data_IF_581247627606
#
_entry.id   IF_581247627606
#
_cell.length_a   1.000
_cell.length_b   1.000
_cell.length_c   1.000
_cell.angle_alpha   90.00
_cell.angle_beta   90.00
_cell.angle_gamma   90.00
#
_symmetry.space_group_name_H-M   'P 1'
#
loop_
_entity.id
_entity.type
_entity.pdbx_description
1 polymer ?
#
# COMPACT_ATOMS: atom_id res chain seq x y z
N UNK A 1 -17.53 -97.24 22.62
CA UNK A 1 -16.27 -97.12 23.28
C UNK A 1 -16.14 -96.03 23.04
N UNK A 2 -16.03 -94.76 23.64
CA UNK A 2 -15.64 -93.18 23.41
C UNK A 2 -14.08 -93.58 24.11
N UNK A 3 -13.29 -93.45 23.25
CA UNK A 3 -11.22 -92.70 23.32
C UNK A 3 -11.67 -91.32 23.93
N UNK A 4 -11.63 -90.58 24.89
CA UNK A 4 -11.06 -89.27 25.05
C UNK A 4 -9.60 -89.18 25.49
N UNK A 5 -8.89 -88.56 23.89
CA UNK A 5 -7.93 -88.12 23.91
C UNK A 5 -8.11 -86.63 24.52
N UNK A 6 -7.20 -86.33 25.96
CA UNK A 6 -6.91 -85.77 26.81
C UNK A 6 -5.64 -84.77 25.93
N UNK A 7 -6.09 -83.88 25.20
CA UNK A 7 -4.84 -82.68 24.81
C UNK A 7 -4.57 -82.02 26.22
N UNK A 8 -3.14 -82.89 26.04
CA UNK A 8 -1.81 -81.85 27.15
C UNK A 8 -1.66 -80.55 26.41
N UNK A 9 -1.78 -79.30 27.07
CA UNK A 9 -1.16 -78.51 26.36
C UNK A 9 0.16 -77.82 26.26
N UNK A 10 1.16 -77.85 26.27
CA UNK A 10 2.32 -77.83 26.89
C UNK A 10 2.61 -75.80 27.66
N UNK A 11 2.52 -76.05 29.04
CA UNK A 11 2.36 -74.64 29.33
C UNK A 11 4.10 -74.00 28.95
N UNK A 12 3.56 -72.62 28.61
CA UNK A 12 4.26 -71.90 27.99
C UNK A 12 5.83 -72.10 29.08
N UNK A 13 7.26 -71.68 28.44
CA UNK A 13 8.22 -71.57 29.27
C UNK A 13 8.35 -70.39 29.62
N UNK A 14 8.88 -69.91 31.05
CA UNK A 14 9.30 -68.93 31.76
C UNK A 14 9.29 -67.74 31.03
N UNK A 15 10.64 -68.04 30.50
CA UNK A 15 11.17 -66.95 29.15
C UNK A 15 10.26 -66.73 28.50
N UNK A 16 9.42 -67.08 27.62
CA UNK A 16 8.37 -66.63 26.58
C UNK A 16 6.99 -65.84 27.49
N UNK A 17 6.72 -66.32 28.75
CA UNK A 17 6.07 -65.72 29.62
C UNK A 17 6.52 -64.39 30.12
N UNK A 18 7.93 -64.13 30.42
CA UNK A 18 8.74 -63.01 30.89
C UNK A 18 8.46 -61.89 29.34
N UNK A 19 9.12 -62.54 28.18
CA UNK A 19 8.98 -61.52 27.02
C UNK A 19 7.58 -61.11 26.32
N UNK A 20 6.60 -62.25 26.16
CA UNK A 20 5.71 -61.57 26.46
C UNK A 20 5.08 -59.97 27.57
N UNK A 21 5.37 -60.22 28.64
CA UNK A 21 5.13 -59.48 29.55
C UNK A 21 6.04 -58.36 29.27
N UNK A 22 7.07 -57.82 29.07
CA UNK A 22 8.11 -56.99 28.60
C UNK A 22 7.55 -56.63 27.35
N UNK A 23 7.04 -57.50 26.13
CA UNK A 23 6.61 -56.22 24.87
C UNK A 23 5.59 -55.60 25.20
N UNK A 24 4.64 -56.52 26.19
CA UNK A 24 3.20 -55.34 26.82
C UNK A 24 3.71 -54.23 27.50
N UNK A 25 4.27 -54.40 28.40
CA UNK A 25 5.13 -52.88 29.32
C UNK A 25 5.59 -51.99 27.97
N UNK A 26 6.69 -52.30 27.04
CA UNK A 26 7.20 -51.70 25.96
C UNK A 26 6.44 -51.22 25.47
N UNK A 27 5.00 -51.55 24.88
CA UNK A 27 4.53 -51.07 23.81
C UNK A 27 3.47 -49.90 24.94
N UNK A 28 2.96 -50.01 26.26
CA UNK A 28 2.08 -49.55 27.03
C UNK A 28 3.66 -48.16 27.72
N UNK A 29 4.41 -48.61 27.79
CA UNK A 29 5.90 -47.47 27.94
C UNK A 29 5.46 -46.58 26.63
N UNK A 30 6.09 -47.01 25.08
CA UNK A 30 6.05 -46.09 24.74
C UNK A 30 4.48 -45.49 24.10
N UNK A 31 3.68 -45.94 24.29
CA UNK A 31 2.02 -44.87 24.49
C UNK A 31 2.48 -43.68 25.47
N UNK A 32 2.35 -44.25 26.62
CA UNK A 32 2.88 -43.08 27.30
C UNK A 32 4.03 -41.81 27.34
N UNK A 33 4.72 -42.28 26.59
CA UNK A 33 5.61 -41.67 26.04
C UNK A 33 5.27 -40.46 25.47
N UNK A 34 4.63 -41.01 24.25
CA UNK A 34 3.99 -40.67 23.26
C UNK A 34 2.86 -39.29 23.29
N UNK A 35 2.09 -39.70 24.94
CA UNK A 35 0.95 -38.77 24.85
C UNK A 35 1.86 -37.43 26.31
N UNK A 36 3.11 -38.51 27.15
CA UNK A 36 2.94 -37.66 28.38
C UNK A 36 4.36 -37.21 27.90
N UNK A 37 5.51 -37.60 27.11
CA UNK A 37 6.87 -37.27 27.14
C UNK A 37 7.08 -36.53 25.83
N UNK A 38 6.57 -36.62 24.90
CA UNK A 38 6.61 -35.31 23.82
C UNK A 38 5.83 -34.26 24.54
N UNK A 39 6.33 -32.99 24.43
CA UNK A 39 6.35 -32.12 24.53
C UNK A 39 5.40 -31.57 23.67
N UNK A 40 4.34 -31.80 23.51
CA UNK A 40 3.02 -31.19 22.60
C UNK A 40 3.07 -30.11 22.89
N UNK A 41 3.89 -29.03 22.11
CA UNK A 41 3.67 -27.66 21.52
C UNK A 41 2.17 -27.39 21.18
N UNK A 42 0.74 -27.82 21.97
CA UNK A 42 -0.30 -27.50 21.53
C UNK A 42 -0.66 -26.04 21.75
N UNK A 43 0.30 -25.38 20.98
CA UNK A 43 0.38 -23.84 20.48
C UNK A 43 -0.65 -24.02 19.24
N UNK A 44 -1.34 -24.44 19.12
CA UNK A 44 -1.51 -24.53 17.21
C UNK A 44 -3.11 -25.25 16.77
N UNK A 45 -3.49 -25.89 17.72
CA UNK A 45 -5.03 -26.26 18.05
C UNK A 45 -5.51 -26.00 19.33
N UNK A 46 -5.67 -24.72 19.60
CA UNK A 46 -7.23 -23.67 19.87
C UNK A 46 -7.83 -24.01 18.48
N UNK A 47 -9.26 -24.11 18.74
CA UNK A 47 -10.19 -23.64 17.58
C UNK A 47 -10.10 -22.05 17.80
N UNK A 48 -9.28 -21.36 17.84
CA UNK A 48 -9.74 -19.62 17.83
C UNK A 48 -10.50 -19.52 16.52
N UNK A 49 -12.02 -19.48 17.18
CA UNK A 49 -12.46 -18.86 16.67
C UNK A 49 -11.52 -17.90 15.35
N UNK A 50 -12.20 -18.17 14.43
CA UNK A 50 -11.27 -17.20 12.86
C UNK A 50 -12.29 -16.03 13.06
N UNK A 51 -11.40 -15.03 14.08
CA UNK A 51 -11.37 -13.94 14.60
C UNK A 51 -11.40 -13.47 12.59
N UNK A 52 -12.54 -13.27 12.29
CA UNK A 52 -12.24 -12.35 11.16
C UNK A 52 -11.73 -11.15 10.75
N UNK A 53 -10.69 -11.06 10.55
CA UNK A 53 -9.78 -10.31 10.61
C UNK A 53 -10.35 -8.47 9.89
N UNK A 54 -11.22 -7.66 10.81
CA UNK A 54 -12.15 -6.31 9.99
C UNK A 54 -12.16 -5.92 11.58
N UNK A 55 -11.65 -4.36 10.79
CA UNK A 55 -11.87 -3.34 11.69
C UNK A 55 -12.19 -2.01 10.88
N UNK A 56 -12.41 -1.18 11.98
CA UNK A 56 -12.61 0.14 11.10
C UNK A 56 -11.66 1.31 11.92
N UNK A 57 -10.91 2.35 11.34
CA UNK A 57 -10.61 3.19 12.60
C UNK A 57 -10.73 4.90 12.10
N UNK A 58 -11.21 5.35 12.95
CA UNK A 58 -10.91 7.00 12.29
C UNK A 58 -10.27 7.84 12.95
N UNK A 59 -9.43 8.19 12.05
CA UNK A 59 -8.36 9.55 12.50
C UNK A 59 -8.76 11.24 12.32
N UNK A 60 -8.98 12.17 13.20
CA UNK A 60 -9.73 13.07 12.85
C UNK A 60 -9.04 14.20 12.73
N UNK A 61 -8.84 15.47 12.04
CA UNK A 61 -8.37 16.46 11.62
C UNK A 61 -7.20 15.95 10.61
N UNK A 62 -7.59 15.56 10.20
CA UNK A 62 -6.06 15.12 9.04
C UNK A 62 -6.55 13.93 7.69
N UNK A 63 -6.09 14.13 6.61
CA UNK A 63 -6.37 13.86 5.04
C UNK A 63 -5.25 12.58 4.88
N UNK A 64 -5.41 11.38 4.65
CA UNK A 64 -4.83 10.14 4.85
C UNK A 64 -4.54 10.88 3.02
N UNK A 65 -3.28 10.21 2.22
CA UNK A 65 -2.54 10.43 0.75
C UNK A 65 -2.02 9.06 0.07
N UNK A 66 -2.49 8.91 -0.47
CA UNK A 66 -1.83 7.80 -1.65
C UNK A 66 -1.81 6.60 -1.00
N UNK A 67 -0.95 5.61 -1.15
CA UNK A 67 -1.19 4.78 -1.12
C UNK A 67 -0.56 3.99 0.21
N UNK A 68 -1.45 2.88 1.05
CA UNK A 68 -0.59 2.43 2.36
C UNK A 68 0.43 1.98 1.82
N UNK A 69 1.45 1.54 2.90
CA UNK A 69 2.26 0.16 2.89
C UNK A 69 2.52 -0.73 3.90
N UNK A 70 2.43 -1.95 3.60
CA UNK A 70 2.37 -2.91 4.96
C UNK A 70 3.73 -3.23 5.00
N UNK A 71 4.29 -2.74 6.07
CA UNK A 71 5.53 -3.42 6.29
C UNK A 71 5.34 -3.70 8.12
N UNK A 72 6.18 -4.81 8.54
CA UNK A 72 6.07 -5.28 9.96
C UNK A 72 4.89 -5.52 10.55
N UNK A 73 4.21 -5.98 10.05
CA UNK A 73 2.84 -5.61 10.33
C UNK A 73 2.35 -4.35 10.26
N UNK A 74 3.05 -3.59 10.43
CA UNK A 74 2.53 -1.80 10.14
C UNK A 74 1.53 -1.62 9.03
N UNK A 75 0.69 -0.94 9.20
CA UNK A 75 0.04 0.13 7.83
C UNK A 75 0.51 1.69 8.21
N UNK A 76 1.08 1.96 7.25
CA UNK A 76 1.91 3.07 6.94
C UNK A 76 1.96 4.24 6.11
N UNK A 77 1.24 4.71 5.97
CA UNK A 77 0.49 6.48 5.26
C UNK A 77 1.56 7.49 5.58
N UNK A 78 1.45 8.35 4.22
CA UNK A 78 1.59 10.05 4.73
C UNK A 78 0.41 10.36 4.81
N UNK A 79 0.31 11.76 5.47
CA UNK A 79 -0.83 12.53 5.66
C UNK A 79 -0.79 14.13 5.83
N UNK A 80 -1.41 14.63 5.36
CA UNK A 80 -1.87 16.58 5.78
C UNK A 80 -2.69 16.61 6.70
N UNK A 81 -2.40 17.70 7.31
CA UNK A 81 -3.46 18.53 8.17
C UNK A 81 -5.05 18.76 7.73
N UNK A 82 -6.05 18.88 8.28
CA UNK A 82 -7.36 20.17 7.75
C UNK A 82 -6.84 21.52 7.62
N UNK A 83 -6.80 21.58 6.49
CA UNK A 83 -7.39 23.38 5.32
C UNK A 83 -8.25 24.20 6.26
N UNK A 84 -9.58 23.07 6.44
CA UNK A 84 -10.83 23.94 7.09
C UNK A 84 -11.24 23.10 8.16
N UNK A 85 -12.38 23.54 9.16
CA UNK A 85 -13.13 23.22 10.36
C UNK A 85 -11.98 23.04 11.61
N UNK A 86 -12.77 22.61 12.79
CA UNK A 86 -12.24 22.43 14.25
C UNK A 86 -10.75 21.91 14.20
N UNK A 87 -10.06 22.08 14.75
CA UNK A 87 -8.83 22.31 14.77
C UNK A 87 -8.57 21.56 16.39
N UNK A 88 -9.87 20.78 16.86
CA UNK A 88 -9.52 19.94 18.34
C UNK A 88 -8.47 19.24 18.36
N UNK A 89 -7.49 19.73 18.93
CA UNK A 89 -6.23 18.43 19.64
C UNK A 89 -5.11 18.37 18.52
N UNK A 90 -4.90 19.32 17.46
CA UNK A 90 -4.29 19.40 15.86
C UNK A 90 -2.98 18.72 16.29
N UNK A 91 -2.74 17.39 15.93
CA UNK A 91 -2.05 16.80 15.60
C UNK A 91 -0.66 17.36 14.80
N UNK A 92 -1.02 17.83 13.64
CA UNK A 92 -0.50 18.63 12.46
C UNK A 92 -1.25 19.85 11.60
N UNK A 93 -0.47 20.80 11.38
CA UNK A 93 -1.01 21.99 11.19
C UNK A 93 -1.73 21.67 9.40
N UNK A 94 -2.63 23.18 9.19
CA UNK A 94 -2.73 22.96 7.71
C UNK A 94 -1.82 22.91 6.96
N UNK A 95 -0.54 23.59 6.83
CA UNK A 95 0.28 23.66 5.41
C UNK A 95 1.41 22.32 5.82
N UNK A 96 1.02 21.40 7.12
CA UNK A 96 1.61 20.12 7.26
C UNK A 96 1.41 18.93 7.39
N UNK A 97 2.44 18.28 7.61
CA UNK A 97 1.94 16.61 7.29
C UNK A 97 2.57 15.44 8.19
N UNK A 98 2.57 14.43 7.83
CA UNK A 98 3.48 14.06 8.60
C UNK A 98 2.83 12.03 8.13
N UNK A 99 3.67 11.09 8.86
CA UNK A 99 4.04 9.96 8.78
C UNK A 99 2.73 9.04 9.78
N UNK A 100 1.65 8.28 9.58
CA UNK A 100 1.18 7.86 10.23
C UNK A 100 1.62 6.53 10.62
N UNK A 101 1.63 5.79 11.02
CA UNK A 101 1.75 4.05 11.48
C UNK A 101 0.46 3.15 11.99
N UNK A 102 -0.36 2.36 11.96
CA UNK A 102 -1.32 1.36 12.11
C UNK A 102 -1.23 0.43 12.49
N UNK A 103 -1.64 -0.26 13.25
CA UNK A 103 -1.29 -1.66 13.18
C UNK A 103 -1.82 -2.71 12.52
N UNK A 104 -2.05 -3.89 11.40
CA UNK A 104 -2.39 -4.18 10.70
C UNK A 104 -3.65 -4.71 11.40
N UNK A 105 -3.14 -5.44 12.38
CA UNK A 105 -4.18 -6.39 12.60
C UNK A 105 -5.09 -6.10 13.90
N UNK A 106 -5.22 -4.65 14.38
CA UNK A 106 -6.22 -4.20 15.43
C UNK A 106 -6.33 -2.34 14.83
N UNK A 107 -5.66 -1.62 13.83
CA UNK A 107 -5.94 -0.31 13.70
C UNK A 107 -5.73 0.65 14.71
N UNK A 108 -5.08 -0.19 15.72
CA UNK A 108 -4.59 1.08 16.61
C UNK A 108 -2.70 1.84 16.08
N UNK A 109 -3.09 3.18 16.37
CA UNK A 109 -1.84 3.83 16.92
C UNK A 109 -0.43 3.18 16.88
N UNK A 110 0.37 2.93 16.11
CA UNK A 110 1.89 2.37 16.50
C UNK A 110 2.50 3.81 16.38
N UNK A 111 2.68 4.40 16.07
CA UNK A 111 3.25 5.84 15.94
C UNK A 111 3.12 7.15 15.25
N UNK A 112 3.54 8.25 15.13
CA UNK A 112 3.25 9.23 14.65
C UNK A 112 4.70 9.71 14.03
N UNK A 113 5.14 10.24 13.06
CA UNK A 113 5.96 11.15 12.90
C UNK A 113 5.39 12.53 11.99
N UNK A 114 5.61 13.53 12.57
CA UNK A 114 5.44 14.91 12.40
C UNK A 114 6.53 15.25 11.99
N UNK A 115 6.61 16.06 10.60
CA UNK A 115 7.62 16.01 9.26
C UNK A 115 7.10 18.36 9.30
N UNK A 116 8.23 18.57 9.17
CA UNK A 116 7.93 20.54 9.10
C UNK A 116 7.65 20.70 8.05
N UNK A 117 7.61 19.89 6.64
CA UNK A 117 6.76 20.21 5.17
C UNK A 117 6.19 18.90 4.94
N UNK A 118 5.08 19.08 3.72
CA UNK A 118 4.57 18.58 3.55
C UNK A 118 4.90 16.93 2.83
N UNK A 119 4.78 15.87 3.34
CA UNK A 119 5.04 14.88 2.57
C UNK A 119 4.16 15.01 0.99
N UNK A 120 4.72 14.24 0.17
CA UNK A 120 4.45 14.21 -1.38
C UNK A 120 4.58 12.67 -1.81
N UNK A 121 4.98 12.28 -1.45
CA UNK A 121 5.71 10.41 -1.50
C UNK A 121 6.00 9.57 -0.30
N UNK A 122 6.07 8.40 0.19
CA UNK A 122 6.32 7.53 0.72
C UNK A 122 6.75 6.11 0.13
N UNK A 123 7.50 5.76 -0.69
CA UNK A 123 8.01 4.21 -0.36
C UNK A 123 8.70 2.89 0.79
N UNK A 124 8.15 2.29 1.05
CA UNK A 124 8.75 0.82 1.99
C UNK A 124 9.06 -0.09 0.78
N UNK A 125 8.79 -0.54 -0.02
CA UNK A 125 8.94 -1.53 -0.71
C UNK A 125 9.93 -1.80 -1.31
N UNK A 126 11.07 -0.70 -1.40
CA UNK A 126 12.30 -0.67 -1.63
C UNK A 126 13.67 -1.92 -1.32
N UNK A 127 14.17 -2.88 -1.77
CA UNK A 127 14.75 -4.15 -1.05
C UNK A 127 16.07 -3.30 -0.61
N UNK A 128 16.77 -2.59 -1.24
CA UNK A 128 18.20 -1.78 -1.40
C UNK A 128 18.17 -1.55 0.02
N UNK A 129 17.17 -0.49 0.10
CA UNK A 129 17.29 0.31 1.85
C UNK A 129 16.92 -0.44 2.92
N UNK A 130 18.20 -1.33 3.82
CA UNK A 130 17.93 -1.84 4.89
C UNK A 130 19.08 -0.96 5.70
N UNK A 131 17.68 -0.63 6.92
CA UNK A 131 18.99 -0.54 7.79
C UNK A 131 18.63 -1.25 9.32
N UNK A 132 19.41 -1.86 10.41
CA UNK A 132 18.90 -2.41 11.37
C UNK A 132 18.43 -3.94 10.95
N UNK A 133 18.04 -4.39 10.27
CA UNK A 133 17.88 -5.36 9.24
C UNK A 133 16.06 -5.23 8.99
N UNK A 134 15.69 -4.26 8.81
CA UNK A 134 14.41 -4.29 8.58
C UNK A 134 14.34 -2.79 6.70
N UNK A 135 13.71 -3.50 5.94
CA UNK A 135 12.98 -2.52 5.17
C UNK A 135 13.26 -0.96 5.21
N UNK A 136 13.93 -0.18 5.11
CA UNK A 136 13.55 1.65 5.15
C UNK A 136 12.13 1.95 4.36
N UNK A 137 11.43 2.90 5.30
CA UNK A 137 10.60 3.77 4.11
C UNK A 137 11.41 5.27 3.63
N UNK A 138 11.78 5.22 2.21
CA UNK A 138 11.53 6.61 2.16
C UNK A 138 10.72 7.49 2.19
N UNK A 139 10.59 8.87 3.02
CA UNK A 139 9.57 10.13 2.34
C UNK A 139 10.20 11.05 1.81
N UNK A 140 9.64 11.45 0.56
CA UNK A 140 9.53 12.24 -0.06
C UNK A 140 8.34 14.10 0.27
N UNK A 141 8.90 14.87 0.38
CA UNK A 141 8.30 16.09 1.09
C UNK A 141 8.64 17.29 -0.04
N UNK A 142 7.78 18.28 0.22
CA UNK A 142 8.08 19.64 -0.49
C UNK A 142 9.61 20.11 0.01
N UNK A 143 9.69 21.57 -0.73
CA UNK A 143 11.00 22.38 -0.20
C UNK A 143 12.17 21.27 -0.64
N UNK A 144 12.50 19.90 -1.29
CA UNK A 144 13.59 19.18 -1.40
C UNK A 144 13.77 18.09 -0.12
N UNK A 145 12.57 18.03 0.89
CA UNK A 145 13.03 17.01 1.35
C UNK A 145 13.31 15.76 1.38
N UNK A 146 13.82 14.80 1.60
CA UNK A 146 14.31 13.11 1.70
C UNK A 146 14.21 13.09 2.50
N UNK A 147 14.11 11.77 3.04
CA UNK A 147 14.37 11.38 4.51
C UNK A 147 14.11 9.40 4.46
N UNK A 148 15.57 9.41 5.29
CA UNK A 148 14.77 7.52 5.32
C UNK A 148 14.36 6.94 7.14
N UNK A 149 13.10 6.57 7.39
CA UNK A 149 12.29 6.14 8.27
C UNK A 149 12.29 5.03 8.39
N UNK A 150 12.88 4.26 10.00
CA UNK A 150 12.41 2.83 10.25
C UNK A 150 10.84 2.62 10.16
N UNK A 151 9.99 1.84 9.35
CA UNK A 151 8.90 1.75 9.54
C UNK A 151 8.27 1.11 10.79
N UNK A 152 9.25 0.73 11.75
CA UNK A 152 8.57 -0.06 12.65
C UNK A 152 8.56 1.12 13.79
N UNK A 153 9.68 1.53 13.89
CA UNK A 153 9.64 2.59 15.52
C UNK A 153 9.32 4.05 14.69
N UNK A 154 9.07 4.52 13.48
CA UNK A 154 8.63 5.90 12.83
C UNK A 154 10.39 6.09 13.17
N UNK A 155 11.04 6.16 13.70
CA UNK A 155 12.64 6.77 13.91
C UNK A 155 12.89 7.48 12.75
N UNK A 156 13.39 8.78 12.35
CA UNK A 156 14.02 9.19 10.99
C UNK A 156 15.70 8.11 11.45
N UNK A 157 15.82 7.85 10.58
CA UNK A 157 17.45 6.99 10.10
C UNK A 157 18.47 8.31 9.83
N UNK A 158 17.57 9.05 8.46
CA UNK A 158 18.34 9.72 8.30
C UNK A 158 17.54 11.31 7.91
N UNK A 159 18.08 12.04 7.53
CA UNK A 159 17.30 12.53 5.98
C UNK A 159 18.47 13.73 5.57
N UNK A 160 18.34 14.07 4.21
CA UNK A 160 19.58 14.42 3.36
C UNK A 160 19.41 16.31 3.72
N UNK A 161 21.11 16.40 4.72
CA UNK A 161 21.46 17.47 4.80
C UNK A 161 22.59 17.98 3.80
N UNK A 162 22.67 19.40 3.24
CA UNK A 162 23.31 19.68 2.52
C UNK A 162 24.71 20.19 3.25
N UNK A 163 25.65 20.00 3.47
CA UNK A 163 26.83 19.84 4.34
C UNK A 163 27.23 21.37 4.18
N UNK A 164 26.86 22.37 3.20
CA UNK A 164 27.20 23.68 3.20
C UNK A 164 26.09 24.36 2.13
N UNK A 165 24.82 25.11 3.15
CA UNK A 165 24.12 25.73 2.63
C UNK A 165 24.46 26.98 1.29
N UNK A 166 25.72 27.64 1.67
CA UNK A 166 26.05 28.20 0.45
C UNK A 166 26.66 28.18 -0.65
N UNK A 167 27.32 26.78 -0.72
CA UNK A 167 27.73 26.27 -1.50
C UNK A 167 26.57 24.82 -2.38
N UNK A 168 25.79 23.88 -1.33
CA UNK A 168 24.59 23.30 -2.18
C UNK A 168 23.28 23.75 -1.27
N UNK A 169 22.68 24.92 -1.64
CA UNK A 169 21.34 24.86 -0.88
C UNK A 169 20.20 24.00 -1.09
N UNK A 170 19.17 24.16 -0.41
CA UNK A 170 18.04 23.16 -0.66
C UNK A 170 17.82 23.84 -1.50
N UNK A 171 17.29 22.03 -2.51
CA UNK A 171 16.36 21.98 -4.13
C UNK A 171 14.96 22.57 -3.83
N UNK A 172 13.80 23.54 -4.81
CA UNK A 172 12.81 23.51 -4.26
C UNK A 172 12.36 22.45 -4.53
N UNK A 173 12.47 21.55 -5.49
CA UNK A 173 11.90 20.46 -5.40
C UNK A 173 12.71 18.81 -5.83
N UNK A 174 12.74 17.43 -5.13
CA UNK A 174 13.27 16.43 -5.79
C UNK A 174 11.96 15.38 -6.32
N UNK A 175 12.87 14.70 -7.65
CA UNK A 175 11.74 13.58 -7.64
C UNK A 175 12.54 12.27 -6.51
N UNK A 176 10.83 11.68 -6.76
CA UNK A 176 11.31 9.90 -6.26
C UNK A 176 12.74 9.74 -6.60
N UNK A 177 13.58 9.28 -5.71
CA UNK A 177 14.97 8.54 -6.36
C UNK A 177 14.53 7.16 -6.43
N UNK A 178 15.46 6.66 -7.54
CA UNK A 178 15.59 5.63 -7.91
C UNK A 178 17.02 4.70 -7.04
N UNK A 179 16.88 3.79 -6.70
CA UNK A 179 17.55 2.78 -5.65
C UNK A 179 18.89 2.18 -7.28
N UNK A 180 20.04 2.67 -6.75
CA UNK A 180 21.05 1.96 -7.43
C UNK A 180 22.25 1.14 -6.53
N UNK A 181 23.04 0.28 -6.94
CA UNK A 181 24.24 -0.41 -6.55
C UNK A 181 24.61 0.71 -5.56
N UNK A 182 25.35 0.18 -4.55
CA UNK A 182 26.40 0.65 -3.34
C UNK A 182 27.88 1.32 -4.56
N UNK A 183 27.37 2.19 -3.82
CA UNK A 183 28.47 3.31 -4.67
C UNK A 183 29.86 3.99 -3.97
N UNK A 184 29.54 3.82 -1.93
CA UNK A 184 30.60 4.12 -1.20
C UNK A 184 31.23 3.03 -0.53
N UNK A 185 30.63 1.78 -0.84
CA UNK A 185 31.78 0.66 0.03
C UNK A 185 30.95 0.15 1.33
N UNK A 186 29.97 1.03 1.87
CA UNK A 186 29.32 1.03 3.08
C UNK A 186 28.40 -0.31 3.37
N UNK A 187 28.24 -1.29 2.06
CA UNK A 187 27.46 -2.20 2.50
C UNK A 187 25.72 -2.31 1.83
N UNK A 188 25.41 -1.20 1.53
CA UNK A 188 24.00 -0.54 1.19
C UNK A 188 23.79 -0.13 0.09
N UNK A 189 22.61 -0.31 -0.72
CA UNK A 189 22.29 0.57 -1.57
C UNK A 189 22.16 1.88 -1.67
N UNK A 190 22.66 2.74 -3.23
CA UNK A 190 22.73 4.17 -2.83
C UNK A 190 21.66 4.47 -3.56
N UNK A 191 20.96 5.42 -4.03
CA UNK A 191 20.21 6.49 -4.44
C UNK A 191 20.85 7.37 -5.46
N UNK A 192 19.76 7.61 -6.51
CA UNK A 192 19.79 8.52 -7.49
C UNK A 192 18.89 9.47 -7.77
N UNK A 193 18.63 10.53 -7.55
CA UNK A 193 17.55 11.30 -7.79
C UNK A 193 17.86 12.77 -9.15
N UNK A 194 16.76 13.25 -9.04
CA UNK A 194 17.46 15.62 -9.60
C UNK A 194 16.41 15.75 -8.98
N UNK A 195 17.44 16.79 -8.54
CA UNK A 195 17.33 17.75 -7.58
C UNK A 195 16.72 19.38 -8.29
N UNK A 196 15.87 20.06 -7.79
CA UNK A 196 15.06 21.45 -8.80
C UNK A 196 15.34 21.95 -7.93
N UNK A 197 16.29 23.42 -8.63
CA UNK A 197 16.44 24.94 -7.95
C UNK A 197 16.15 25.76 -8.09
N UNK A 198 16.34 26.07 -9.78
CA UNK A 198 15.19 26.95 -10.35
C UNK A 198 15.21 26.61 -11.41
N UNK A 199 14.61 27.46 -12.54
CA UNK A 199 14.09 27.05 -14.01
C UNK A 199 15.80 27.26 -14.63
N UNK A 200 15.78 25.76 -15.30
CA UNK A 200 17.21 25.59 -16.12
C UNK A 200 18.35 25.02 -15.30
N UNK A 201 17.89 25.06 -13.73
CA UNK A 201 19.09 24.30 -12.40
C UNK A 201 18.46 23.38 -12.27
N UNK A 202 18.49 22.41 -12.70
CA UNK A 202 18.51 20.76 -12.57
C UNK A 202 19.99 19.92 -12.26
N UNK A 203 19.84 19.22 -11.01
CA UNK A 203 21.32 18.22 -10.66
C UNK A 203 21.02 16.97 -10.49
N UNK A 204 21.97 16.15 -11.18
CA UNK A 204 21.51 15.01 -10.57
C UNK A 204 22.44 14.45 -9.52
N UNK A 205 21.68 14.03 -8.30
CA UNK A 205 22.58 13.72 -6.90
C UNK A 205 22.38 12.40 -6.70
N UNK A 206 23.64 11.43 -6.37
CA UNK A 206 23.78 10.19 -5.78
C UNK A 206 24.00 10.40 -4.47
N UNK A 207 23.07 9.96 -3.61
CA UNK A 207 23.02 10.03 -2.01
C UNK A 207 23.02 8.74 -1.66
N UNK A 208 24.05 8.49 -0.53
CA UNK A 208 24.42 7.44 0.26
C UNK A 208 22.87 7.13 0.72
N UNK A 209 22.61 5.39 0.72
CA UNK A 209 21.50 4.86 1.18
C UNK A 209 21.51 4.80 2.98
N UNK A 210 22.20 4.33 3.58
CA UNK A 210 22.93 4.41 4.67
C UNK A 210 23.02 5.64 5.32
N UNK A 211 23.47 6.84 5.25
CA UNK A 211 23.64 8.14 5.70
C UNK A 211 23.12 9.14 5.08
N UNK A 212 22.23 9.23 3.68
CA UNK A 212 21.56 10.42 3.62
C UNK A 212 22.48 11.17 3.08
N UNK A 213 23.79 11.24 2.98
CA UNK A 213 24.59 12.32 2.47
C UNK A 213 24.81 12.08 1.20
N UNK A 214 25.35 13.29 0.20
CA UNK A 214 25.91 13.35 -1.07
C UNK A 214 26.87 13.02 -0.84
N UNK A 215 27.15 11.81 -2.26
CA UNK A 215 28.14 11.02 -2.54
C UNK A 215 28.73 12.16 -3.61
N UNK A 216 27.61 12.30 -4.55
CA UNK A 216 28.48 13.10 -5.76
C UNK A 216 27.32 13.76 -6.63
N UNK A 217 27.78 14.43 -7.44
CA UNK A 217 27.05 15.83 -8.41
C UNK A 217 27.18 15.61 -9.87
N UNK A 218 27.34 15.16 -10.43
CA UNK A 218 27.68 15.12 -12.08
C UNK A 218 26.99 16.65 -12.62
N UNK A 219 27.85 17.18 -13.32
CA UNK A 219 27.13 18.20 -13.67
C UNK A 219 26.36 18.35 -15.05
N UNK A 220 25.11 19.17 -14.93
CA UNK A 220 24.56 18.48 -15.89
C UNK A 220 24.47 20.12 -17.26
N UNK A 221 23.88 19.36 -18.30
CA UNK A 221 24.31 20.52 -19.51
C UNK A 221 23.35 21.41 -19.57
N UNK A 222 24.80 22.95 -19.81
CA UNK A 222 23.59 24.37 -19.14
C UNK A 222 22.56 24.50 -20.48
N UNK A 223 22.32 24.09 -21.07
CA UNK A 223 21.43 23.84 -22.65
C UNK A 223 20.07 22.97 -21.78
N UNK A 224 20.06 22.55 -20.74
CA UNK A 224 19.30 21.19 -20.32
C UNK A 224 18.22 21.98 -19.41
N UNK A 225 17.16 22.47 -19.91
CA UNK A 225 15.99 23.39 -19.14
C UNK A 225 14.86 22.42 -18.53
N UNK A 226 14.91 21.42 -18.56
CA UNK A 226 13.90 20.25 -17.80
C UNK A 226 14.33 18.92 -17.93
N UNK A 227 14.64 18.05 -16.63
CA UNK A 227 15.25 16.75 -17.25
C UNK A 227 13.69 16.19 -16.60
N UNK A 228 13.53 14.70 -17.13
CA UNK A 228 12.98 13.70 -17.05
C UNK A 228 12.96 12.67 -17.06
N UNK A 229 12.15 11.55 -16.48
CA UNK A 229 12.73 10.14 -17.33
C UNK A 229 13.58 9.44 -16.74
N UNK A 230 13.98 10.20 -15.14
CA UNK A 230 15.15 9.21 -14.90
C UNK A 230 15.06 7.96 -14.54
N UNK A 231 16.00 6.89 -15.15
CA UNK A 231 15.59 5.40 -14.70
C UNK A 231 17.82 4.59 -14.72
N UNK A 232 17.43 3.58 -13.90
CA UNK A 232 19.34 2.84 -13.71
C UNK A 232 18.97 1.93 -14.60
N UNK A 233 19.70 1.78 -15.51
CA UNK A 233 20.04 0.52 -16.14
C UNK A 233 20.92 -0.71 -15.26
N UNK A 234 20.26 -1.54 -14.55
CA UNK A 234 21.66 -2.23 -13.97
C UNK A 234 22.53 -3.28 -14.22
N UNK A 235 22.08 -3.44 -16.11
CA UNK A 235 23.04 -4.42 -17.10
C UNK A 235 24.15 -3.60 -17.28
N UNK A 236 24.01 -2.11 -17.73
CA UNK A 236 24.93 -1.34 -18.15
C UNK A 236 25.29 -0.32 -17.05
N UNK A 237 25.16 -0.46 -15.90
CA UNK A 237 25.42 0.45 -15.14
C UNK A 237 25.30 1.79 -15.05
N UNK A 238 24.17 2.33 -15.97
CA UNK A 238 23.99 3.41 -16.74
C UNK A 238 22.62 4.47 -15.80
N UNK A 239 22.88 5.34 -15.45
CA UNK A 239 21.54 6.30 -15.47
C UNK A 239 21.38 6.83 -16.45
N UNK A 240 19.76 6.71 -16.82
CA UNK A 240 19.05 7.46 -18.01
C UNK A 240 18.24 8.54 -17.54
N UNK A 241 18.32 9.39 -18.34
CA UNK A 241 17.40 10.56 -18.16
C UNK A 241 17.28 11.37 -19.76
N UNK A 242 15.84 11.93 -19.87
CA UNK A 242 15.78 12.52 -20.82
C UNK A 242 15.82 14.38 -20.07
N UNK A 243 17.03 14.68 -21.35
CA UNK A 243 17.34 16.52 -21.14
C UNK A 243 16.49 17.02 -21.72
N UNK A 244 15.26 17.64 -22.16
CA UNK A 244 14.48 18.44 -22.93
C UNK A 244 14.97 20.41 -22.73
N UNK A 245 15.46 20.86 -23.57
CA UNK A 245 15.35 22.46 -24.89
C UNK A 245 14.02 22.75 -24.80
N UNK A 246 13.50 23.87 -25.37
CA UNK A 246 12.97 25.12 -26.09
C UNK A 246 12.46 24.03 -27.00
N UNK A 247 13.08 23.70 -27.63
CA UNK A 247 12.89 22.96 -28.56
C UNK A 247 12.66 21.32 -29.49
N UNK A 248 13.97 20.95 -28.59
CA UNK A 248 14.02 19.27 -28.70
C UNK A 248 14.86 18.40 -26.98
N UNK A 249 13.99 17.36 -27.37
CA UNK A 249 14.18 16.39 -26.19
C UNK A 249 15.64 15.90 -26.01
N UNK A 250 16.08 14.97 -25.44
CA UNK A 250 17.60 14.39 -26.02
C UNK A 250 17.75 13.60 -24.66
N UNK A 251 17.73 12.00 -24.92
CA UNK A 251 17.87 11.31 -23.87
C UNK A 251 19.48 11.37 -23.78
N UNK A 252 19.65 11.50 -22.12
CA UNK A 252 21.48 11.58 -22.17
C UNK A 252 21.51 10.28 -20.57
N UNK A 253 22.74 10.05 -20.78
CA UNK A 253 23.15 8.70 -19.89
C UNK A 253 24.71 9.44 -19.19
N UNK A 254 25.04 8.44 -17.99
CA UNK A 254 25.72 8.51 -17.18
C UNK A 254 25.74 7.61 -16.29
N UNK A 255 27.36 6.75 -17.29
CA UNK A 255 28.12 5.65 -17.27
C UNK A 255 28.18 5.52 -15.29
N UNK A 256 27.85 5.00 -14.62
CA UNK A 256 28.37 4.56 -13.17
C UNK A 256 29.82 3.80 -13.04
N UNK A 257 30.94 4.58 -13.38
CA UNK A 257 32.07 3.73 -13.47
C UNK A 257 32.31 3.11 -11.88
N UNK A 258 31.83 3.73 -10.57
CA UNK A 258 32.42 3.41 -9.45
C UNK A 258 31.53 1.96 -8.78
N UNK A 259 30.65 1.67 -9.79
CA UNK A 259 29.56 0.24 -8.91
C UNK A 259 30.72 -1.00 -8.39
N UNK A 260 31.00 -1.11 -7.43
CA UNK A 260 31.82 -2.28 -6.76
C UNK A 260 30.63 -3.79 -6.89
N UNK A 261 30.51 -3.94 -7.34
CA UNK A 261 29.58 -5.25 -7.67
C UNK A 261 29.89 -5.77 -6.57
N UNK A 262 28.87 -6.26 -5.74
CA UNK A 262 28.86 -7.48 -4.49
C UNK A 262 29.17 -8.90 -4.99
N UNK A 263 30.71 -8.60 -5.87
CA UNK A 263 31.38 -10.52 -5.88
C UNK A 263 31.57 -10.66 -4.54
N UNK A 264 30.64 -11.62 -3.78
CA UNK A 264 31.05 -12.35 -2.91
C UNK A 264 29.86 -12.83 -1.66
N UNK A 265 29.16 -12.13 -1.80
CA UNK A 265 27.70 -13.30 -1.37
C UNK A 265 26.57 -13.92 -2.19
N UNK A 266 27.24 -15.22 -1.95
CA UNK A 266 25.97 -15.98 -2.57
C UNK A 266 24.55 -16.11 -2.87
N UNK A 267 24.31 -16.04 -4.01
CA UNK A 267 22.62 -15.82 -4.42
C UNK A 267 21.45 -17.13 -3.74
N UNK A 268 21.65 -17.07 -2.37
CA UNK A 268 21.27 -18.01 -1.15
C UNK A 268 20.88 -16.92 -0.02
N UNK A 269 21.04 -15.77 0.13
CA UNK A 269 20.67 -14.58 1.08
C UNK A 269 19.53 -13.63 0.56
N UNK A 270 19.25 -14.09 -1.28
CA UNK A 270 18.14 -12.85 -1.66
C UNK A 270 17.05 -13.62 -0.95
N UNK A 271 16.20 -13.25 0.26
CA UNK A 271 14.83 -13.70 0.54
C UNK A 271 14.24 -13.10 -0.77
N UNK A 272 13.84 -14.03 -1.27
CA UNK A 272 13.06 -13.80 -2.71
C UNK A 272 12.18 -13.50 -2.29
N UNK A 273 11.66 -11.91 -2.11
CA UNK A 273 10.15 -11.48 -2.42
C UNK A 273 9.59 -11.78 -3.21
N UNK A 274 8.72 -12.50 -3.38
CA UNK A 274 8.24 -12.61 -4.87
C UNK A 274 8.12 -11.21 -6.18
N UNK A 275 8.68 -11.80 -6.83
CA UNK A 275 8.74 -11.16 -8.11
C UNK A 275 7.45 -10.21 -8.18
N UNK A 276 6.29 -11.19 -7.74
CA UNK A 276 4.59 -10.53 -8.10
C UNK A 276 4.50 -9.45 -6.49
N UNK A 277 5.34 -9.24 -5.71
CA UNK A 277 5.20 -8.13 -4.69
C UNK A 277 5.23 -6.92 -5.40
N UNK A 278 6.56 -6.75 -5.96
CA UNK A 278 7.03 -5.70 -7.11
C UNK A 278 6.08 -5.31 -8.28
N UNK A 279 6.29 -6.09 -8.85
CA UNK A 279 5.20 -6.36 -10.26
C UNK A 279 3.87 -5.85 -9.89
N UNK A 280 3.22 -6.44 -8.57
CA UNK A 280 2.06 -5.75 -8.54
C UNK A 280 1.60 -4.20 -8.35
N UNK A 281 2.23 -3.22 -8.04
CA UNK A 281 2.29 -2.16 -7.91
C UNK A 281 3.28 -1.13 -8.91
N UNK A 282 4.54 -1.53 -9.56
CA UNK A 282 5.40 -0.83 -10.55
C UNK A 282 4.28 -1.08 -11.70
N UNK A 283 3.95 0.12 -11.93
CA UNK A 283 2.70 -0.27 -13.22
C UNK A 283 1.69 -0.87 -13.04
N UNK A 284 0.74 0.00 -12.50
CA UNK A 284 -0.83 -0.65 -12.27
C UNK A 284 -0.96 -1.70 -13.37
N UNK A 285 -1.08 -3.24 -12.43
CA UNK A 285 -1.08 -4.26 -12.96
C UNK A 285 -2.77 -4.51 -13.31
N UNK A 286 -2.96 -4.19 -14.50
CA UNK A 286 -3.93 -4.20 -14.64
C UNK A 286 -4.62 -5.55 -15.85
N UNK A 287 -4.00 -6.78 -15.30
CA UNK A 287 -3.70 -8.10 -15.29
C UNK A 287 -4.44 -8.63 -14.10
N UNK A 288 -5.80 -9.66 -14.27
CA UNK A 288 -5.88 -10.68 -13.27
C UNK A 288 -5.96 -11.54 -13.83
N UNK A 289 -5.25 -13.18 -14.12
CA UNK A 289 -5.27 -13.88 -14.66
C UNK A 289 -5.16 -13.67 -15.75
N UNK A 290 -5.93 -14.34 -16.53
CA UNK A 290 -6.12 -14.10 -18.10
C UNK A 290 -7.04 -12.38 -19.00
N UNK A 291 -7.71 -12.07 -17.66
CA UNK A 291 -8.34 -10.92 -18.01
C UNK A 291 -7.39 -9.65 -17.77
N UNK A 292 -7.66 -8.68 -18.67
CA UNK A 292 -7.96 -7.17 -18.55
C UNK A 292 -7.81 -6.12 -17.93
N UNK A 293 -7.95 -5.28 -17.43
CA UNK A 293 -8.78 -3.93 -16.84
C UNK A 293 -8.02 -3.01 -17.08
N UNK A 294 -8.62 -1.77 -18.49
CA UNK A 294 -8.61 -0.46 -18.82
C UNK A 294 -9.22 0.63 -18.28
N UNK A 295 -9.21 1.34 -17.16
CA UNK A 295 -9.72 2.60 -17.04
C UNK A 295 -9.28 3.78 -17.62
N UNK A 296 -9.89 4.34 -18.15
CA UNK A 296 -9.40 6.07 -18.69
C UNK A 296 -10.40 6.71 -18.23
N UNK A 297 -9.76 7.68 -17.49
CA UNK A 297 -10.43 8.75 -16.63
C UNK A 297 -9.82 10.15 -17.88
N UNK A 298 -11.21 10.98 -18.11
CA UNK A 298 -10.70 11.79 -19.67
C UNK A 298 -11.61 13.35 -18.58
N UNK A 299 -11.04 14.46 -18.74
CA UNK A 299 -11.68 15.84 -18.47
C UNK A 299 -10.86 15.97 -16.97
N UNK A 300 -12.15 16.91 -16.22
CA UNK A 300 -11.26 17.47 -14.95
C UNK A 300 -12.45 17.56 -13.82
N UNK A 301 -12.44 17.08 -12.95
CA UNK A 301 -13.63 16.62 -11.92
C UNK A 301 -13.46 18.02 -11.20
N UNK A 302 -15.18 18.40 -10.39
CA UNK A 302 -16.02 17.86 -10.42
C UNK A 302 -17.13 17.59 -12.24
N UNK A 303 -16.64 19.32 -12.99
CA UNK A 303 -17.27 19.40 -13.99
C UNK A 303 -17.07 19.03 -15.30
N UNK A 304 -16.28 18.35 -16.00
CA UNK A 304 -16.34 18.25 -17.30
C UNK A 304 -15.79 16.28 -17.03
N UNK A 305 -15.27 15.87 -16.17
CA UNK A 305 -15.18 14.40 -16.39
C UNK A 305 -15.94 13.43 -16.18
N UNK A 306 -15.30 12.36 -16.88
CA UNK A 306 -15.78 10.78 -17.45
C UNK A 306 -15.07 10.15 -17.57
N UNK A 307 -15.29 8.92 -17.54
CA UNK A 307 -14.43 7.56 -16.98
C UNK A 307 -14.90 6.67 -18.05
N UNK A 308 -14.33 5.77 -18.73
CA UNK A 308 -14.77 4.16 -19.24
C UNK A 308 -13.89 2.95 -18.59
N UNK A 309 -14.45 1.70 -18.35
CA UNK A 309 -13.95 1.14 -18.27
C UNK A 309 -14.17 0.21 -19.08
N UNK A 310 -13.46 -0.55 -19.59
CA UNK A 310 -13.19 -1.68 -20.32
C UNK A 310 -12.18 -3.29 -19.35
N UNK A 311 -13.11 -4.54 -19.53
CA UNK A 311 -12.37 -5.49 -19.11
C UNK A 311 -12.65 -6.58 -19.98
N UNK A 312 -11.60 -7.03 -20.51
CA UNK A 312 -10.68 -7.91 -21.63
C UNK A 312 -10.42 -9.14 -21.27
N UNK A 313 -10.93 -9.81 -22.01
CA UNK A 313 -10.22 -11.89 -21.98
C UNK A 313 -9.14 -11.82 -22.24
N UNK A 314 -8.60 -12.96 -22.63
CA UNK A 314 -6.99 -13.53 -22.67
C UNK A 314 -7.17 -13.15 -24.31
N UNK A 315 -8.39 -13.21 -24.95
CA UNK A 315 -8.73 -13.07 -26.49
C UNK A 315 -8.33 -11.11 -26.68
N UNK A 316 -8.32 -10.33 -26.13
CA UNK A 316 -8.81 -9.23 -25.82
C UNK A 316 -9.54 -8.67 -26.29
N UNK A 317 -10.30 -9.39 -26.08
CA UNK A 317 -12.20 -9.04 -26.28
C UNK A 317 -12.95 -8.52 -24.83
N UNK A 318 -13.59 -7.48 -25.69
CA UNK A 318 -14.31 -6.74 -24.01
C UNK A 318 -15.66 -7.41 -23.71
N UNK A 319 -15.30 -8.02 -22.36
CA UNK A 319 -16.47 -8.48 -22.19
C UNK A 319 -17.07 -8.11 -20.88
N UNK A 320 -17.03 -6.81 -20.20
CA UNK A 320 -17.40 -6.14 -19.68
C UNK A 320 -17.20 -4.38 -19.78
N UNK A 321 -17.90 -3.59 -20.22
CA UNK A 321 -17.65 -2.08 -19.92
C UNK A 321 -18.69 -1.15 -19.25
N UNK A 322 -17.93 -0.28 -18.76
CA UNK A 322 -18.57 0.83 -17.87
C UNK A 322 -18.65 2.18 -18.06
N UNK A 323 -19.37 3.17 -18.29
CA UNK A 323 -19.11 4.64 -18.72
C UNK A 323 -19.94 5.40 -17.52
N UNK A 324 -19.33 6.80 -17.44
CA UNK A 324 -20.02 7.50 -16.29
C UNK A 324 -19.76 8.39 -16.83
N UNK A 325 -20.67 9.78 -16.51
CA UNK A 325 -20.13 11.48 -16.75
C UNK A 325 -20.15 11.69 -15.21
N UNK A 326 -19.04 13.04 -14.48
CA UNK A 326 -18.87 13.24 -13.48
C UNK A 326 -18.37 12.19 -12.25
N UNK A 327 -17.50 11.58 -12.94
CA UNK A 327 -17.42 9.92 -12.09
C UNK A 327 -15.49 10.00 -12.65
N UNK A 328 -14.82 9.47 -11.59
CA UNK A 328 -13.11 9.05 -11.80
C UNK A 328 -13.05 8.34 -10.64
N UNK A 329 -12.13 7.52 -11.49
CA UNK A 329 -11.80 5.66 -11.21
C UNK A 329 -10.39 5.73 -10.79
N UNK A 330 -10.48 5.86 -9.33
CA UNK A 330 -8.91 5.61 -9.01
C UNK A 330 -8.71 4.04 -9.23
N UNK A 331 -6.86 4.17 -8.87
CA UNK A 331 -6.09 2.96 -9.57
C UNK A 331 -6.51 1.04 -9.49
N UNK A 332 -6.82 0.64 -10.42
CA UNK A 332 -7.29 -0.53 -10.21
C UNK A 332 -6.53 -1.31 -9.17
N UNK A 333 -7.07 -2.34 -8.43
CA UNK A 333 -6.69 -3.40 -7.89
C UNK A 333 -7.04 -4.78 -8.29
N UNK A 334 -5.78 -5.34 -8.59
CA UNK A 334 -5.94 -6.64 -8.61
C UNK A 334 -6.34 -7.62 -8.04
N UNK A 335 -7.08 -8.36 -7.86
CA UNK A 335 -7.40 -9.60 -6.66
C UNK A 335 -7.08 -11.30 -7.39
N UNK A 336 -6.50 -11.84 -6.42
CA UNK A 336 -6.31 -13.22 -6.61
C UNK A 336 -6.49 -14.04 -4.83
N UNK A 337 -7.38 -14.61 -5.35
CA UNK A 337 -7.92 -15.59 -3.91
C UNK A 337 -7.91 -17.28 -4.08
N UNK A 338 -7.12 -17.92 -3.35
CA UNK A 338 -6.96 -19.04 -3.29
C UNK A 338 -6.73 -20.17 -4.63
N UNK A 339 -6.21 -19.31 -5.94
CA UNK A 339 -6.16 -19.90 -7.27
C UNK A 339 -7.47 -20.32 -7.62
N UNK A 340 -8.75 -19.29 -7.77
CA UNK A 340 -9.82 -19.63 -7.53
C UNK A 340 -10.83 -18.80 -8.19
N UNK A 341 -10.48 -17.60 -7.85
CA UNK A 341 -11.15 -16.29 -7.51
C UNK A 341 -9.95 -15.53 -7.75
N UNK A 342 -10.19 -14.51 -9.42
CA UNK A 342 -9.11 -13.47 -10.15
C UNK A 342 -10.57 -12.69 -10.13
N UNK A 343 -9.86 -11.10 -10.03
CA UNK A 343 -10.62 -9.87 -10.64
C UNK A 343 -9.58 -8.80 -10.65
N UNK A 344 -10.84 -7.82 -10.22
CA UNK A 344 -10.49 -6.13 -10.29
C UNK A 344 -11.30 -5.94 -9.06
N UNK A 345 -10.79 -4.76 -8.58
CA UNK A 345 -11.19 -3.99 -7.32
C UNK A 345 -10.91 -2.52 -7.91
N UNK A 346 -12.40 -1.61 -8.49
CA UNK A 346 -12.58 -0.60 -8.49
C UNK A 346 -12.88 0.64 -7.91
N UNK A 347 -12.37 0.99 -6.91
CA UNK A 347 -12.71 2.36 -6.46
C UNK A 347 -13.24 3.90 -7.40
N UNK A 348 -14.74 4.16 -7.43
CA UNK A 348 -15.39 5.31 -7.66
C UNK A 348 -15.31 5.99 -7.12
N UNK A 349 -15.48 7.50 -7.97
CA UNK A 349 -15.93 8.55 -6.85
C UNK A 349 -17.14 9.14 -7.46
N UNK A 350 -17.88 9.68 -7.56
CA UNK A 350 -19.36 10.11 -8.50
C UNK A 350 -19.40 11.45 -8.13
N UNK A 351 -19.50 12.63 -8.56
CA UNK A 351 -19.72 13.92 -8.13
C UNK A 351 -21.24 14.16 -8.64
N UNK A 352 -22.04 14.26 -7.60
CA UNK A 352 -23.92 14.58 -7.75
C UNK A 352 -23.92 16.09 -8.43
N UNK A 353 -24.76 16.65 -9.20
CA UNK A 353 -25.55 18.11 -9.16
C UNK A 353 -25.85 18.26 -8.19
N UNK A 354 -25.73 19.53 -7.39
CA UNK A 354 -26.11 19.81 -6.47
C UNK A 354 -27.51 20.46 -7.54
N UNK A 355 -28.62 20.12 -7.12
CA UNK A 355 -30.04 20.44 -7.34
C UNK A 355 -29.80 22.31 -7.41
N UNK A 356 -30.29 22.99 -8.85
CA UNK A 356 -29.81 24.00 -8.75
C UNK A 356 -30.31 25.20 -7.70
N UNK A 357 -30.49 24.73 -6.66
CA UNK A 357 -30.51 25.51 -5.21
C UNK A 357 -29.78 25.45 -4.54
N UNK A 358 -28.47 25.15 -4.06
CA UNK A 358 -27.75 24.73 -3.22
C UNK A 358 -25.92 25.00 -2.97
N UNK A 359 -25.27 25.33 -4.12
CA UNK A 359 -24.15 25.60 -3.80
C UNK A 359 -24.09 27.04 -3.53
N UNK A 360 -24.68 27.48 -2.38
CA UNK A 360 -24.37 28.81 -1.57
C UNK A 360 -22.44 28.64 -1.51
N UNK A 361 -22.03 29.48 -1.98
CA UNK A 361 -20.79 29.62 -1.50
C UNK A 361 -20.56 30.32 -0.63
N UNK A 362 -19.95 30.32 0.74
CA UNK A 362 -19.67 31.17 1.73
C UNK A 362 -18.29 31.56 2.01
N UNK A 363 -17.75 32.64 1.66
CA UNK A 363 -16.42 33.43 2.46
C UNK A 363 -15.84 32.66 0.80
N UNK A 364 -16.45 32.17 0.05
CA UNK A 364 -15.93 31.57 -1.58
C UNK A 364 -15.38 29.85 -1.12
N UNK A 365 -15.72 29.15 0.15
CA UNK A 365 -16.04 27.58 0.20
C UNK A 365 -17.00 26.92 -0.87
N UNK A 366 -16.95 26.19 -1.81
CA UNK A 366 -18.14 25.47 -2.26
C UNK A 366 -17.86 23.92 -1.01
N UNK A 367 -19.19 23.84 -1.13
CA UNK A 367 -19.41 21.89 -0.99
C UNK A 367 -19.82 21.08 -2.04
N UNK A 368 -18.85 20.36 -2.16
CA UNK A 368 -18.72 18.81 -3.02
C UNK A 368 -19.61 17.81 -2.38
N UNK A 369 -21.10 17.01 -3.03
CA UNK A 369 -21.45 16.38 -2.35
C UNK A 369 -20.65 14.86 -3.47
N UNK A 370 -19.90 13.77 -2.72
CA UNK A 370 -19.35 12.58 -3.63
C UNK A 370 -20.01 11.49 -3.42
N UNK A 371 -20.53 10.74 -3.97
CA UNK A 371 -20.41 9.08 -3.51
C UNK A 371 -19.60 8.36 -3.85
N UNK A 372 -18.95 7.97 -3.16
CA UNK A 372 -17.57 6.93 -2.90
C UNK A 372 -18.52 5.53 -3.17
N UNK A 373 -17.81 4.61 -4.23
CA UNK A 373 -18.31 3.17 -4.59
C UNK A 373 -17.35 2.38 -4.28
N UNK A 374 -16.93 1.26 -4.20
CA UNK A 374 -15.98 0.38 -4.12
C UNK A 374 -16.83 -1.37 -4.84
N UNK A 375 -16.23 -1.40 -6.10
CA UNK A 375 -16.79 -2.62 -6.81
C UNK A 375 -16.09 -3.61 -7.36
N UNK A 376 -16.85 -4.87 -6.99
CA UNK A 376 -15.36 -6.23 -7.34
C UNK A 376 -16.10 -6.46 -8.44
N UNK A 377 -15.23 -6.76 -9.60
CA UNK A 377 -15.27 -7.48 -10.47
C UNK A 377 -14.71 -8.70 -10.75
N UNK A 378 -15.22 -9.78 -10.64
CA UNK A 378 -14.43 -11.16 -10.22
C UNK A 378 -14.89 -12.21 -11.26
N UNK A 379 -13.77 -13.06 -11.47
CA UNK A 379 -13.96 -14.19 -12.27
C UNK A 379 -14.00 -15.23 -11.39
N UNK A 380 -14.69 -16.63 -11.13
CA UNK A 380 -14.63 -17.48 -10.92
C UNK A 380 -13.86 -18.65 -11.91
N UNK A 381 -13.34 -20.03 -11.23
CA UNK A 381 -12.70 -21.06 -11.91
C UNK A 381 -13.17 -21.71 -13.59
N UNK A 382 -15.13 -21.17 -13.30
CA UNK A 382 -15.62 -21.86 -14.34
C UNK A 382 -16.03 -20.62 -15.67
N UNK A 383 -15.05 -19.58 -15.34
CA UNK A 383 -14.92 -18.35 -16.25
C UNK A 383 -16.08 -17.29 -15.92
N UNK A 384 -17.15 -17.58 -15.19
CA UNK A 384 -18.19 -16.70 -15.33
C UNK A 384 -17.86 -15.68 -13.63
N UNK A 385 -18.41 -14.13 -14.58
CA UNK A 385 -18.28 -13.08 -14.23
C UNK A 385 -18.74 -12.71 -12.97
N UNK A 386 -18.81 -11.70 -12.13
CA UNK A 386 -19.68 -11.41 -11.09
C UNK A 386 -19.05 -9.59 -10.78
N UNK A 387 -20.06 -8.95 -11.17
CA UNK A 387 -20.11 -7.60 -10.82
C UNK A 387 -21.51 -7.05 -10.00
N UNK A 388 -20.20 -6.97 -8.56
CA UNK A 388 -20.86 -6.46 -7.24
C UNK A 388 -20.16 -4.93 -6.75
N UNK A 389 -21.09 -4.39 -5.87
CA UNK A 389 -20.69 -3.54 -5.27
C UNK A 389 -20.63 -4.00 -3.59
N UNK A 390 -19.83 -3.19 -3.23
CA UNK A 390 -19.04 -3.96 -1.86
C UNK A 390 -19.00 -2.66 -1.03
N UNK A 391 -19.01 -1.55 -1.18
CA UNK A 391 -19.44 -0.66 -0.47
C UNK A 391 -19.33 0.58 -1.09
N UNK A 392 -20.74 1.16 0.69
CA UNK A 392 -21.14 3.18 -1.04
C UNK A 392 -20.57 3.79 0.60
N UNK A 393 -20.26 5.14 0.37
CA UNK A 393 -20.48 6.18 1.10
C UNK A 393 -20.49 7.35 0.64
N UNK A 394 -21.00 8.36 1.14
CA UNK A 394 -21.02 9.39 0.89
C UNK A 394 -19.83 10.41 1.79
N UNK A 395 -19.20 11.39 0.74
CA UNK A 395 -17.87 12.26 0.88
C UNK A 395 -18.77 13.73 0.70
N UNK A 396 -18.36 13.96 1.77
CA UNK A 396 -18.42 15.34 1.86
C UNK A 396 -16.73 16.49 1.74
N UNK A 397 -16.79 17.20 0.54
CA UNK A 397 -15.94 17.78 0.05
C UNK A 397 -16.01 19.50 0.22
N UNK A 398 -14.93 20.35 1.06
CA UNK A 398 -14.61 21.45 0.56
C UNK A 398 -13.69 22.01 -0.08
N UNK A 399 -14.55 23.30 -1.02
CA UNK A 399 -12.96 23.68 -2.14
C UNK A 399 -13.03 25.01 -2.09
N UNK A 400 -11.74 25.84 -2.57
CA UNK A 400 -12.04 27.30 -1.97
C UNK A 400 -10.90 27.55 -2.73
N UNK A 401 -11.18 28.19 -4.27
CA UNK A 401 -9.69 28.43 -5.64
C UNK A 401 -9.19 27.62 -5.68
N UNK A 402 -9.86 26.61 -6.41
CA UNK A 402 -9.73 25.63 -6.67
C UNK A 402 -9.08 24.21 -6.13
N UNK A 403 -8.45 24.83 -4.59
CA UNK A 403 -7.66 23.68 -3.58
C UNK A 403 -9.13 22.96 -3.14
N UNK A 404 -9.36 21.51 -3.08
CA UNK A 404 -10.19 20.80 -2.15
C UNK A 404 -10.03 20.24 -1.00
N UNK A 405 -10.37 19.83 -0.52
CA UNK A 405 -10.15 18.46 0.50
C UNK A 405 -11.70 17.63 0.87
N UNK A 406 -11.50 16.84 1.17
CA UNK A 406 -10.43 15.78 0.19
C UNK A 406 -9.71 15.96 -0.94
N UNK A 407 -8.39 15.99 -1.14
CA UNK A 407 -7.80 16.21 -2.41
C UNK A 407 -8.21 14.63 -3.52
N UNK A 408 -9.11 15.11 -4.50
CA UNK A 408 -8.53 13.68 -5.64
C UNK A 408 -7.60 12.82 -5.73
N UNK A 409 -6.50 13.44 -5.73
CA UNK A 409 -5.18 13.12 -6.34
C UNK A 409 -4.53 12.36 -5.10
N UNK A 410 -4.90 12.38 -3.90
CA UNK A 410 -4.22 11.88 -2.63
C UNK A 410 -5.17 10.71 -2.51
N UNK A 411 -6.39 10.14 -3.11
CA UNK A 411 -7.11 9.35 -3.03
C UNK A 411 -7.31 8.15 -3.79
N UNK A 412 -6.75 8.53 -4.79
CA UNK A 412 -6.40 7.71 -6.37
C UNK A 412 -5.63 6.48 -6.20
N UNK A 413 -4.37 6.52 -4.79
CA UNK A 413 -4.43 4.93 -4.81
C UNK A 413 -4.60 4.22 -2.83
N UNK A 414 -5.90 4.87 -2.53
CA UNK A 414 -6.54 4.41 -1.11
C UNK A 414 -7.25 3.02 -0.94
N UNK A 415 -6.61 2.57 -1.95
CA UNK A 415 -6.89 0.78 -1.83
C UNK A 415 -5.53 -0.27 -1.60
N UNK A 416 -5.57 -1.54 -0.77
CA UNK A 416 -4.80 -2.20 -1.30
C UNK A 416 -5.65 -3.40 -0.89
N UNK A 417 -5.02 -4.66 -1.25
CA UNK A 417 -4.93 -5.77 -1.02
C UNK A 417 -3.69 -6.76 -0.59
N UNK A 418 -3.94 -6.79 0.93
CA UNK A 418 -2.49 -7.70 1.55
C UNK A 418 -2.72 -8.48 2.65
N UNK A 419 -2.15 -9.58 2.74
CA UNK A 419 -2.25 -10.70 3.91
C UNK A 419 -1.69 -10.05 5.43
N UNK A 420 -2.77 -9.31 6.43
CA UNK A 420 -2.47 -8.84 7.49
C UNK A 420 -1.66 -9.77 7.93
N UNK A 421 -2.20 -11.16 8.45
CA UNK A 421 -1.85 -11.53 9.65
C UNK A 421 -1.03 -12.62 9.40
N UNK A 422 -0.49 -13.32 8.04
CA UNK A 422 0.33 -14.13 7.44
C UNK A 422 -0.24 -15.82 7.62
N UNK A 423 -1.89 -15.83 7.29
CA UNK A 423 -2.33 -16.57 7.16
C UNK A 423 -3.28 -17.44 6.01
N UNK A 424 -2.25 -16.33 4.98
CA UNK A 424 -2.49 -16.84 3.48
C UNK A 424 -3.60 -16.27 2.73
N UNK A 425 -4.39 -15.99 3.61
CA UNK A 425 -5.35 -15.25 3.22
C UNK A 425 -5.62 -13.48 2.75
N UNK A 426 -6.37 -12.61 1.70
CA UNK A 426 -5.75 -11.30 1.65
C UNK A 426 -6.92 -10.78 2.05
N UNK A 427 -6.44 -9.83 2.99
CA UNK A 427 -7.68 -8.39 3.24
C UNK A 427 -7.63 -7.38 2.17
N UNK A 428 -9.13 -6.74 2.31
CA UNK A 428 -8.95 -5.37 1.40
C UNK A 428 -8.91 -4.38 3.06
N UNK A 429 -7.91 -3.45 2.37
CA UNK A 429 -7.25 -2.34 2.97
C UNK A 429 -7.46 -1.46 2.26
N UNK A 430 -8.60 -0.21 3.02
CA UNK A 430 -9.49 0.61 1.56
C UNK A 430 -9.21 2.38 2.80
N UNK A 431 -9.09 3.00 2.86
CA UNK A 431 -9.23 4.26 3.59
C UNK A 431 -10.63 5.52 2.65
N UNK A 432 -11.15 6.37 3.54
CA UNK A 432 -11.86 7.51 2.86
C UNK A 432 -11.60 8.75 3.48
N UNK A 433 -11.59 9.57 3.13
CA UNK A 433 -11.62 11.01 3.85
C UNK A 433 -12.95 11.67 3.47
N UNK A 434 -13.75 12.66 4.59
CA UNK A 434 -14.96 13.41 4.53
C UNK A 434 -14.51 14.39 5.30
N UNK A 435 -15.14 15.23 5.58
CA UNK A 435 -15.98 16.06 6.29
C UNK A 435 -16.72 15.86 6.97
N UNK A 436 -17.33 15.91 8.28
CA UNK A 436 -18.54 15.72 8.70
C UNK A 436 -18.99 16.79 9.61
N UNK A 437 -20.19 17.37 9.25
CA UNK A 437 -21.26 18.22 9.71
C UNK A 437 -21.62 17.81 11.40
N UNK A 438 -21.57 18.72 12.52
CA UNK A 438 -22.34 18.33 13.58
C UNK A 438 -23.77 17.39 13.59
N UNK A 439 -24.80 18.82 13.11
CA UNK A 439 -26.07 18.81 13.20
C UNK A 439 -27.12 18.62 11.84
N UNK A 440 -26.44 18.71 10.93
CA UNK A 440 -27.88 18.67 9.65
C UNK A 440 -27.16 17.72 8.40
N UNK A 441 -28.11 16.82 7.85
CA UNK A 441 -28.55 15.87 7.02
C UNK A 441 -29.66 16.28 5.94
N UNK A 442 -29.60 16.86 4.85
CA UNK A 442 -27.75 16.94 3.98
C UNK A 442 -27.42 18.28 5.05
N UNK A 443 -26.09 18.48 4.77
CA UNK A 443 -25.20 19.55 5.61
C UNK A 443 -25.52 20.97 4.76
N UNK A 444 -26.45 22.00 5.13
CA UNK A 444 -26.12 23.09 4.73
C UNK A 444 -25.24 23.96 5.18
N UNK A 445 -24.42 24.74 4.36
CA UNK A 445 -24.00 25.82 4.38
C UNK A 445 -24.43 27.04 4.87
N UNK A 446 -24.34 27.41 6.27
CA UNK A 446 -25.57 28.42 6.46
C UNK A 446 -24.57 30.21 6.51
N UNK A 447 -23.18 30.09 7.23
CA UNK A 447 -22.86 30.90 7.53
C UNK A 447 -20.89 30.44 7.37
N UNK A 448 -19.93 31.07 7.76
CA UNK A 448 -18.50 30.60 7.59
C UNK A 448 -18.63 30.12 9.37
N UNK A 449 -19.45 30.23 10.08
CA UNK A 449 -19.22 29.78 11.96
C UNK A 449 -19.52 27.89 11.63
N UNK A 450 -20.32 28.25 10.56
CA UNK A 450 -20.80 26.36 9.98
C UNK A 450 -19.91 25.60 9.84
N UNK A 451 -18.63 25.97 8.91
CA UNK A 451 -17.60 25.65 8.07
C UNK A 451 -16.69 25.39 9.72
N UNK A 452 -16.50 26.36 9.94
CA UNK A 452 -15.41 25.97 11.55
C UNK A 452 -16.01 25.23 12.58
N UNK A 453 -17.09 24.73 12.18
CA UNK A 453 -17.52 23.68 13.27
C UNK A 453 -17.63 22.05 12.53
N UNK A 454 -16.94 22.01 11.84
CA UNK A 454 -17.11 20.52 10.88
C UNK A 454 -15.55 19.96 11.25
N UNK A 455 -15.63 18.64 11.27
CA UNK A 455 -14.58 18.02 11.74
C UNK A 455 -14.10 17.19 10.57
N UNK A 456 -12.53 16.51 9.92
CA UNK A 456 -12.21 16.64 8.54
C UNK A 456 -11.82 14.60 9.25
N UNK A 457 -12.42 14.05 9.15
CA UNK A 457 -12.16 11.88 9.67
C UNK A 457 -11.49 12.11 8.39
N UNK A 458 -10.18 10.74 8.30
CA UNK A 458 -10.43 10.00 7.41
C UNK A 458 -10.10 8.56 7.80
N UNK A 459 -11.16 7.71 7.84
CA UNK A 459 -11.01 6.08 8.31
C UNK A 459 -10.75 5.76 7.09
N UNK A 460 -9.74 4.01 8.03
CA UNK A 460 -9.42 3.39 7.26
C UNK A 460 -10.45 2.23 7.55
N UNK A 461 -10.52 1.08 6.89
CA UNK A 461 -11.12 -0.23 6.80
C UNK A 461 -10.39 -1.00 6.38
N UNK A 462 -10.31 -1.92 7.43
CA UNK A 462 -9.84 -3.60 6.82
C UNK A 462 -11.08 -4.50 6.85
N UNK A 463 -11.19 -5.35 5.70
CA UNK A 463 -12.58 -6.24 5.09
C UNK A 463 -11.21 -7.65 4.86
N UNK A 464 -11.61 -8.73 5.61
CA UNK A 464 -11.52 -9.90 4.94
C UNK A 464 -12.52 -10.10 3.72
N UNK A 465 -11.62 -10.06 2.45
CA UNK A 465 -13.08 -10.18 1.47
C UNK A 465 -13.24 -11.72 1.15
N UNK A 466 -11.92 -12.49 0.98
CA UNK A 466 -12.40 -13.84 1.02
C UNK A 466 -13.44 -14.36 2.00
N UNK A 467 -14.35 -13.82 2.84
CA UNK A 467 -15.09 -14.52 3.65
C UNK A 467 -16.18 -13.84 3.11
N UNK A 468 -16.44 -12.35 2.60
CA UNK A 468 -17.48 -11.30 2.70
C UNK A 468 -17.97 -12.25 1.11
N UNK A 469 -17.16 -12.42 -0.12
CA UNK A 469 -17.31 -12.89 -1.67
C UNK A 469 -18.97 -13.61 -1.49
N UNK A 470 -18.97 -14.95 -0.90
CA UNK A 470 -20.25 -15.69 -0.73
C UNK A 470 -20.90 -14.88 -0.83
N UNK A 471 -21.78 -14.45 0.56
CA UNK A 471 -22.85 -13.19 0.83
C UNK A 471 -22.68 -12.27 -0.44
N UNK A 472 -21.91 -11.81 -1.02
CA UNK A 472 -22.18 -10.96 -1.64
C UNK A 472 -22.54 -11.27 -3.34
N UNK A 473 -22.13 -12.81 -3.85
CA UNK A 473 -22.88 -13.73 -5.10
C UNK A 473 -24.04 -14.22 -4.69
N UNK A 474 -24.54 -14.03 -3.28
CA UNK A 474 -26.11 -14.43 -2.95
C UNK A 474 -26.76 -13.56 -2.96
N UNK A 475 -26.30 -12.32 -2.47
CA UNK A 475 -27.07 -10.87 -2.76
C UNK A 475 -27.43 -10.78 -4.11
N UNK A 476 -26.74 -10.64 -4.80
CA UNK A 476 -26.53 -10.34 -6.33
C UNK A 476 -27.81 -11.34 -7.18
N UNK A 477 -27.61 -12.48 -6.88
CA UNK A 477 -28.56 -13.67 -7.46
C UNK A 477 -30.05 -13.73 -6.85
N UNK A 478 -30.41 -13.31 -5.40
CA UNK A 478 -31.43 -12.87 -5.58
C UNK A 478 -32.37 -11.59 -5.70
N UNK A 479 -31.84 -10.66 -6.63
CA UNK A 479 -32.38 -9.53 -7.61
C UNK A 479 -31.90 -10.16 -9.21
#
# INVERSE_FOLDING_TARGET
>A
QSTHNVYYIKPMSLWHKVAFLTSILVCIAVVLFFIWGLPCDMAQCGKETVNSLSWDRTLTGLELKGRMHLVGGNLIAILRGALWGKSRGVKFPAGGGGVVALLGKTGTESYWLKLSVLPRYIDCSMSELIASGVRTCLVVGENGYLAAIDPISGNRIWNVRTPNEKTYPQPKDIDVPVPIPDMDSDGIGDLVTLSRFAKGHHRLAFISGKTGVLIKEPPLSNDCIQVTDLKFDYTTSTVHFTCSTHIKSRQMSYEVKEIKSRTGKSSLDRVVIPEEEHLRFVEGNNSAGEHKVIVSNSGTCPNDCSVSVNVTDFRNRTIWMYQAQRTYIMSPVSLHFKHSISGFLLKIWQWHSPAEKETKTVDGISVELIKERIILVTFNKSGNMHVVNASQTDIIQLCYDNECQPHLSFQTQSALIADLNGDGTQELISYFVTYRANNDDPPVILDKHSVDQWELESRVRVVRLEAELPKLYEAVSKH
#
